data_IF_474376958713
#
_entry.id   IF_474376958713
#
_cell.length_a   1.000
_cell.length_b   1.000
_cell.length_c   1.000
_cell.angle_alpha   90.00
_cell.angle_beta   90.00
_cell.angle_gamma   90.00
#
_symmetry.space_group_name_H-M   'P 1'
#
loop_
_entity.id
_entity.type
_entity.pdbx_description
1 polymer ?
#
# COMPACT_ATOMS: atom_id res chain seq x y z
N UNK A 1 11.89 2.32 16.99
CA UNK A 1 12.33 1.12 15.68
C UNK A 1 11.31 1.23 14.43
N UNK A 2 11.82 1.04 13.85
CA UNK A 2 11.30 0.99 11.89
C UNK A 2 11.09 -0.74 12.25
N UNK A 3 9.68 -0.80 12.12
CA UNK A 3 9.57 -2.38 11.80
C UNK A 3 8.83 -2.36 10.46
N UNK A 4 9.84 -4.35 9.86
CA UNK A 4 9.70 -3.95 8.74
C UNK A 4 7.90 -5.13 7.92
N UNK A 5 7.38 -4.89 6.90
CA UNK A 5 6.25 -5.37 6.65
C UNK A 5 6.80 -6.55 6.17
N UNK A 6 8.02 -6.75 5.27
CA UNK A 6 8.23 -7.82 4.60
C UNK A 6 8.03 -7.95 3.41
N UNK A 7 7.36 -6.88 2.76
CA UNK A 7 6.83 -6.87 1.08
C UNK A 7 7.83 -5.69 0.83
N UNK A 8 7.74 -5.58 -0.05
CA UNK A 8 8.72 -4.17 -0.89
C UNK A 8 7.73 -3.48 -2.33
N UNK A 9 8.01 -2.45 -2.35
CA UNK A 9 7.38 -1.35 -3.54
C UNK A 9 7.79 -1.94 -5.03
N UNK A 10 7.28 -1.22 -5.98
CA UNK A 10 7.37 -1.66 -7.19
C UNK A 10 8.46 -1.39 -7.57
N UNK A 11 9.95 -0.84 -6.75
CA UNK A 11 11.24 -0.45 -6.77
C UNK A 11 11.99 -1.05 -6.25
N UNK A 12 11.41 -2.12 -5.24
CA UNK A 12 12.07 -2.95 -4.17
C UNK A 12 12.37 -2.29 -3.33
N UNK A 13 11.63 -1.37 -2.86
CA UNK A 13 12.09 -0.50 -1.33
C UNK A 13 11.42 -1.41 -0.64
N UNK A 14 11.85 -1.48 0.72
CA UNK A 14 11.55 -2.38 1.80
C UNK A 14 10.23 -1.08 2.27
N UNK A 15 9.12 -2.21 2.41
CA UNK A 15 8.00 -1.42 3.26
C UNK A 15 7.82 -1.65 3.98
N UNK A 16 8.06 -0.37 5.56
CA UNK A 16 7.66 -0.45 6.93
C UNK A 16 6.29 0.33 7.16
N UNK A 17 6.44 -0.37 8.54
CA UNK A 17 5.06 0.54 9.17
C UNK A 17 5.63 1.98 9.59
N UNK A 18 4.34 2.72 9.30
CA UNK A 18 4.81 4.12 9.22
C UNK A 18 5.26 4.41 7.81
N UNK A 19 5.40 4.20 6.73
CA UNK A 19 5.66 4.58 5.37
C UNK A 19 3.96 5.01 4.85
N UNK A 20 4.33 6.42 4.27
CA UNK A 20 3.68 6.22 2.97
C UNK A 20 3.45 5.51 1.92
N UNK A 21 2.33 5.58 0.80
CA UNK A 21 2.61 4.97 0.21
C UNK A 21 1.84 4.88 -1.09
N UNK A 22 2.01 5.66 -1.98
CA UNK A 22 1.25 6.21 -3.25
C UNK A 22 0.97 5.02 -4.13
N UNK A 23 -0.54 4.26 -4.41
CA UNK A 23 -0.73 3.17 -5.16
C UNK A 23 -1.56 3.84 -6.40
N UNK A 24 -1.51 3.41 -7.43
CA UNK A 24 -1.79 3.76 -8.73
C UNK A 24 -3.26 3.50 -8.55
N UNK A 25 -4.10 4.23 -8.98
CA UNK A 25 -5.87 4.15 -8.88
C UNK A 25 -6.33 3.38 -10.10
N UNK A 26 -6.80 2.59 -10.82
CA UNK A 26 -7.39 2.21 -12.17
C UNK A 26 -8.55 2.15 -11.90
N UNK A 27 -9.37 2.73 -11.11
CA UNK A 27 -11.13 3.30 -11.23
C UNK A 27 -11.36 3.94 -10.48
N UNK A 28 -12.55 4.30 -10.67
CA UNK A 28 -12.82 5.83 -10.06
C UNK A 28 -11.91 7.32 -10.17
N UNK A 29 -11.66 7.47 -11.11
CA UNK A 29 -10.13 8.73 -11.67
C UNK A 29 -11.08 10.05 -11.27
N UNK A 30 -12.53 10.21 -11.69
CA UNK A 30 -13.54 11.01 -11.17
C UNK A 30 -13.39 11.50 -9.93
N UNK A 31 -13.30 10.87 -9.22
CA UNK A 31 -13.69 11.14 -7.32
C UNK A 31 -11.78 11.25 -7.26
N UNK A 32 -11.10 10.30 -6.96
CA UNK A 32 -9.28 10.37 -6.96
C UNK A 32 -8.84 10.74 -7.51
N UNK A 33 -9.00 10.53 -8.99
CA UNK A 33 -7.78 10.91 -10.10
C UNK A 33 -6.86 9.57 -9.96
N UNK A 34 -5.70 10.08 -10.91
CA UNK A 34 -4.35 8.95 -10.82
C UNK A 34 -4.24 8.05 -9.93
N UNK A 35 -4.10 8.70 -8.79
CA UNK A 35 -3.08 7.68 -7.99
C UNK A 35 -3.97 7.89 -6.38
N UNK A 36 -3.81 6.89 -5.59
CA UNK A 36 -4.22 7.63 -3.89
C UNK A 36 -2.40 7.68 -2.81
N UNK A 37 -2.98 7.91 -2.01
CA UNK A 37 -1.81 8.18 -1.13
C UNK A 37 -2.30 7.40 0.55
N UNK A 38 -2.12 6.56 0.87
CA UNK A 38 -2.27 5.11 2.28
C UNK A 38 -0.68 5.73 2.95
N UNK A 39 -1.56 5.63 4.47
CA UNK A 39 -0.07 5.25 5.26
C UNK A 39 -0.01 3.81 5.71
N UNK A 40 1.28 2.95 6.08
CA UNK A 40 0.94 1.59 6.01
C UNK A 40 1.17 1.93 7.74
N UNK A 41 -0.01 0.99 8.72
CA UNK A 41 -0.17 1.09 10.34
C UNK A 41 -0.05 -0.67 10.68
N UNK A 42 0.32 -0.78 11.63
CA UNK A 42 0.13 -2.45 12.15
C UNK A 42 -1.35 -1.95 13.14
N UNK A 43 -2.26 -3.39 12.67
CA UNK A 43 -3.45 -3.81 13.12
C UNK A 43 -2.99 -4.99 13.73
N UNK A 44 -3.01 -5.24 15.11
CA UNK A 44 -2.51 -6.81 15.39
C UNK A 44 -1.01 -7.28 14.86
N UNK A 45 -1.44 -8.36 14.09
CA UNK A 45 -0.12 -8.75 13.15
C UNK A 45 -0.16 -8.79 11.52
N UNK A 46 -1.57 -8.06 11.20
CA UNK A 46 -1.26 -7.57 9.97
C UNK A 46 -0.85 -6.38 9.41
N UNK A 47 0.00 -5.81 8.56
CA UNK A 47 0.13 -4.50 7.87
C UNK A 47 -1.01 -3.97 7.27
N UNK A 48 -1.17 -2.67 7.46
CA UNK A 48 -2.29 -2.37 6.88
C UNK A 48 -2.35 -1.03 6.20
N UNK A 49 -2.53 -1.13 4.74
CA UNK A 49 -2.91 0.60 3.88
C UNK A 49 -4.09 1.34 4.81
N UNK A 50 -3.72 2.77 5.01
CA UNK A 50 -4.62 3.28 5.73
C UNK A 50 -4.97 4.55 4.81
N UNK A 51 -6.49 5.69 4.15
CA UNK A 51 -6.05 6.07 3.41
C UNK A 51 -6.15 7.75 4.02
N UNK A 52 -4.85 8.10 3.00
CA UNK A 52 -4.87 9.46 3.98
C UNK A 52 -5.59 10.26 2.26
N UNK A 53 -5.07 10.71 1.26
CA UNK A 53 -5.26 11.66 0.40
C UNK A 53 -5.35 11.02 -0.67
N UNK A 54 -5.82 11.41 -2.04
CA UNK A 54 -5.40 11.17 -3.73
C UNK A 54 -5.03 12.60 -4.04
N UNK A 55 -4.98 12.26 -5.19
CA UNK A 55 -4.32 13.42 -6.12
C UNK A 55 -5.20 14.75 -6.51
N UNK A 56 -6.84 14.49 -6.07
CA UNK A 56 -7.56 15.34 -6.03
C UNK A 56 -7.83 16.10 -4.54
N UNK A 57 -6.90 15.61 -3.70
CA UNK A 57 -7.11 15.90 -1.94
C UNK A 57 -7.29 14.80 -1.11
N UNK A 58 -8.18 15.86 -0.23
CA UNK A 58 -8.83 14.74 1.05
C UNK A 58 -10.04 14.71 0.38
N UNK A 59 -10.32 13.23 -0.33
CA UNK A 59 -12.05 13.48 -0.79
C UNK A 59 -12.93 12.67 0.29
N UNK A 60 -12.17 11.80 0.89
CA UNK A 60 -12.84 11.11 2.46
C UNK A 60 -11.90 11.26 3.56
N UNK A 61 -12.26 11.00 5.08
CA UNK A 61 -11.93 11.47 6.25
C UNK A 61 -10.64 10.27 5.82
N UNK A 62 -9.18 10.69 7.08
CA UNK A 62 -8.24 9.98 6.63
C UNK A 62 -8.73 8.07 7.50
N UNK A 63 -8.24 7.16 6.87
CA UNK A 63 -8.97 6.00 7.60
C UNK A 63 -9.69 5.52 7.53
N UNK A 64 -10.97 6.36 6.22
CA UNK A 64 -12.27 5.95 5.70
C UNK A 64 -11.94 4.32 4.96
N UNK A 65 -11.06 4.27 4.40
CA UNK A 65 -10.76 3.25 3.88
C UNK A 65 -9.83 2.69 3.94
N UNK A 66 -10.00 1.44 4.16
CA UNK A 66 -7.86 0.57 4.73
C UNK A 66 -8.65 -0.93 4.43
N UNK A 67 -7.39 -1.10 4.30
CA UNK A 67 -6.98 -3.02 3.77
C UNK A 67 -6.15 -3.74 4.24
N UNK A 68 -6.02 -4.81 3.99
CA UNK A 68 -4.64 -5.58 4.36
C UNK A 68 -3.57 -5.21 3.69
N UNK A 69 -2.22 -4.73 3.65
CA UNK A 69 -1.05 -4.34 2.32
C UNK A 69 -0.72 -5.51 1.35
N UNK A 70 -1.32 -6.87 1.68
CA UNK A 70 -0.79 -8.42 1.02
C UNK A 70 -2.10 -8.00 -0.07
N UNK A 71 -3.01 -7.23 0.05
CA UNK A 71 -4.11 -7.03 -1.02
C UNK A 71 -4.11 -6.56 -2.25
N UNK A 72 -2.70 -5.68 -2.07
CA UNK A 72 -2.00 -4.77 -3.29
C UNK A 72 -0.92 -5.86 -4.33
N UNK A 73 -0.94 -7.22 -4.09
CA UNK A 73 -0.24 -8.25 -4.51
C UNK A 73 -0.68 -9.56 -5.00
N UNK A 74 -0.41 -10.35 -5.77
CA UNK A 74 -0.76 -11.35 -6.06
C UNK A 74 -0.94 -12.35 -5.26
N UNK A 75 -2.13 -13.38 -4.81
CA UNK A 75 -2.48 -13.53 -4.04
C UNK A 75 -1.06 -15.18 -4.12
N UNK A 76 -1.60 -15.46 -5.21
CA UNK A 76 -0.48 -16.63 -5.02
C UNK A 76 1.20 -16.73 -5.54
N UNK A 77 1.52 -15.82 -5.49
CA UNK A 77 3.27 -15.22 -5.28
C UNK A 77 3.06 -14.76 -3.70
N UNK A 78 2.12 -14.16 -2.88
CA UNK A 78 2.17 -14.00 -1.70
C UNK A 78 2.24 -15.08 -0.59
N UNK A 79 1.08 -16.37 -1.23
CA UNK A 79 1.10 -17.78 -0.25
C UNK A 79 2.03 -18.18 -0.80
N UNK A 80 2.49 -18.62 -2.10
CA UNK A 80 3.41 -19.61 -2.16
C UNK A 80 5.44 -19.58 -2.44
N UNK A 81 5.15 -18.13 -2.95
CA UNK A 81 6.43 -17.42 -2.58
C UNK A 81 7.18 -17.89 -1.33
N UNK A 82 9.01 -18.37 -1.23
CA UNK A 82 9.72 -18.57 0.22
C UNK A 82 9.97 -17.18 0.55
N UNK A 83 10.10 -16.15 -0.30
CA UNK A 83 10.25 -15.23 0.03
C UNK A 83 9.76 -13.89 -0.43
N UNK A 84 8.54 -13.76 0.53
CA UNK A 84 7.93 -12.35 0.26
C UNK A 84 8.68 -11.04 -0.15
N UNK A 85 9.69 -10.78 0.09
CA UNK A 85 10.23 -9.30 -0.11
C UNK A 85 10.67 -9.26 -1.58
N UNK A 86 10.48 -10.49 -2.35
CA UNK A 86 10.68 -10.52 -3.94
C UNK A 86 9.45 -10.63 -5.00
N UNK A 87 8.60 -10.02 -4.16
CA UNK A 87 7.44 -10.32 -5.20
C UNK A 87 6.96 -8.77 -5.63
N UNK A 88 6.25 -8.24 -6.21
CA UNK A 88 6.05 -7.21 -6.75
C UNK A 88 4.11 -7.01 -6.41
N UNK A 89 3.83 -5.63 -6.17
CA UNK A 89 2.61 -5.09 -6.38
C UNK A 89 1.96 -5.22 -7.64
N UNK A 90 0.57 -5.96 -7.74
CA UNK A 90 -0.08 -5.75 -9.02
C UNK A 90 -0.31 -4.58 -9.75
N UNK A 91 -1.01 -3.02 -8.58
CA UNK A 91 -0.29 -2.39 -9.23
C UNK A 91 0.60 -1.34 -9.20
N UNK A 92 0.90 -0.51 -9.25
CA UNK A 92 2.28 0.74 -9.05
C UNK A 92 2.52 0.57 -7.86
N UNK A 93 3.25 0.79 -6.50
CA UNK A 93 3.27 1.16 -5.52
C UNK A 93 4.63 1.68 -5.38
N UNK A 94 4.57 2.93 -4.92
CA UNK A 94 5.93 4.18 -4.35
C UNK A 94 6.27 4.22 -3.23
N UNK A 95 6.75 4.08 -2.04
CA UNK A 95 7.26 4.73 -0.92
C UNK A 95 7.55 6.26 -1.22
N UNK A 96 6.85 6.72 -0.47
CA UNK A 96 7.18 8.31 -0.15
C UNK A 96 7.25 8.85 0.98
N UNK A 97 7.66 9.76 0.83
CA UNK A 97 8.35 10.50 2.58
C UNK A 97 6.71 11.32 3.05
#
# INVERSE_FOLDING_TARGET
MTKLTGLSDSYSNPIKIGNKIKITNEINHELHGAWVVYEVIQKGLTPVVSYLYSEKGQIFPEGHSAGPLCNEYDLEQFVFEKDISKIKPTNEIVVVE
#
